data_IF_909089536576
#
_entry.id   IF_909089536576
#
_cell.length_a   1.000
_cell.length_b   1.000
_cell.length_c   1.000
_cell.angle_alpha   90.00
_cell.angle_beta   90.00
_cell.angle_gamma   90.00
#
_symmetry.space_group_name_H-M   'P 1'
#
loop_
_entity.id
_entity.type
_entity.pdbx_description
1 polymer ?
#
# COMPACT_ATOMS: atom_id res chain seq x y z
N UNK A 1 16.47 14.48 9.75
CA UNK A 1 15.61 14.03 8.22
C UNK A 1 15.96 15.17 7.21
N UNK A 2 17.24 14.67 6.20
CA UNK A 2 17.32 15.58 5.11
C UNK A 2 15.88 16.04 4.30
N UNK A 3 15.97 17.24 4.56
CA UNK A 3 15.02 17.79 3.28
C UNK A 3 15.46 16.89 2.01
N UNK A 4 14.29 16.14 1.19
CA UNK A 4 14.57 16.13 0.05
C UNK A 4 13.53 17.27 -0.46
N UNK A 5 13.88 17.49 -2.05
CA UNK A 5 12.72 17.88 -2.66
C UNK A 5 11.79 17.16 -2.97
N UNK A 6 10.68 18.03 -3.42
CA UNK A 6 9.67 16.85 -3.29
C UNK A 6 9.84 16.21 -5.03
N UNK A 7 10.16 17.10 -5.67
CA UNK A 7 10.06 16.06 -6.95
C UNK A 7 11.68 14.95 -7.27
N UNK A 8 12.31 14.67 -6.16
CA UNK A 8 13.57 13.83 -6.06
C UNK A 8 13.05 12.28 -5.86
N UNK A 9 12.06 11.47 -6.29
CA UNK A 9 11.09 10.18 -5.73
C UNK A 9 12.31 9.03 -5.98
N UNK A 10 13.40 9.17 -6.38
CA UNK A 10 14.29 7.99 -6.09
C UNK A 10 15.22 8.09 -5.04
N UNK A 11 15.49 9.76 -4.55
CA UNK A 11 15.96 9.86 -3.14
C UNK A 11 14.79 9.68 -2.14
N UNK A 12 13.87 10.09 -2.23
CA UNK A 12 12.78 9.60 -1.58
C UNK A 12 12.68 7.96 -1.16
N UNK A 13 12.62 7.49 -2.43
CA UNK A 13 12.50 5.67 -2.34
C UNK A 13 13.26 5.03 -1.57
N UNK A 14 15.08 5.94 -2.01
CA UNK A 14 16.32 5.28 -1.23
C UNK A 14 16.17 5.46 0.46
N UNK A 15 15.65 6.94 0.91
CA UNK A 15 15.33 7.28 2.37
C UNK A 15 14.26 6.09 2.48
N UNK A 16 13.30 5.79 2.27
CA UNK A 16 12.36 4.92 2.71
C UNK A 16 13.06 3.32 3.26
N UNK A 17 13.63 3.02 2.37
CA UNK A 17 14.51 1.40 2.38
C UNK A 17 15.60 1.80 3.05
N UNK A 18 16.48 2.87 3.89
CA UNK A 18 17.38 3.47 4.50
C UNK A 18 16.51 2.97 5.93
N UNK A 19 15.14 4.07 6.10
CA UNK A 19 14.86 3.94 7.12
C UNK A 19 14.27 2.86 7.63
N UNK A 20 13.29 1.84 6.97
CA UNK A 20 12.95 0.61 6.84
C UNK A 20 14.41 -0.21 7.89
N UNK A 21 15.39 -0.49 6.94
CA UNK A 21 16.73 -0.91 7.13
C UNK A 21 17.06 -0.62 8.77
N UNK A 22 17.06 0.73 9.12
CA UNK A 22 17.50 0.89 10.52
C UNK A 22 16.59 0.94 11.67
N UNK A 23 15.26 1.12 11.15
CA UNK A 23 14.31 0.42 12.34
C UNK A 23 14.17 -0.96 12.58
N UNK A 24 14.11 -1.73 11.23
CA UNK A 24 14.61 -3.48 11.55
C UNK A 24 15.42 -3.89 12.23
N UNK A 25 17.25 -3.05 11.95
CA UNK A 25 18.31 -3.28 12.90
C UNK A 25 17.75 -3.52 14.23
N UNK A 26 17.33 -1.96 14.73
CA UNK A 26 16.72 -1.71 15.96
C UNK A 26 16.25 -2.91 16.55
N UNK A 27 15.11 -3.04 16.03
CA UNK A 27 14.03 -4.07 16.57
C UNK A 27 14.63 -5.40 17.00
N UNK A 28 15.36 -5.53 15.76
CA UNK A 28 16.25 -6.98 15.97
C UNK A 28 17.22 -7.19 16.81
N UNK A 29 17.82 -6.20 17.26
CA UNK A 29 19.35 -5.73 18.35
C UNK A 29 18.00 -5.75 19.52
N UNK A 30 17.34 -5.23 19.77
CA UNK A 30 16.24 -5.50 21.12
C UNK A 30 15.43 -7.18 21.29
N UNK A 31 15.22 -7.65 20.16
CA UNK A 31 14.75 -8.93 19.98
C UNK A 31 16.54 -9.60 20.52
N UNK A 32 17.31 -9.71 19.80
CA UNK A 32 18.45 -10.86 20.06
C UNK A 32 19.10 -10.62 21.78
N UNK A 33 19.01 -9.54 22.16
CA UNK A 33 19.49 -8.87 23.78
C UNK A 33 18.27 -9.41 24.73
N UNK A 34 17.05 -9.63 24.11
CA UNK A 34 16.03 -10.63 25.00
C UNK A 34 15.55 -9.20 25.66
N UNK A 35 15.33 -8.05 24.88
CA UNK A 35 14.64 -6.66 25.85
C UNK A 35 13.10 -6.47 25.15
N UNK A 36 13.47 -7.14 24.25
CA UNK A 36 12.05 -7.32 23.31
C UNK A 36 11.34 -8.57 23.27
N UNK A 37 10.12 -8.84 24.19
CA UNK A 37 9.22 -10.03 23.97
C UNK A 37 8.91 -10.15 22.39
N UNK A 38 8.87 -11.35 21.57
CA UNK A 38 8.82 -12.06 20.73
C UNK A 38 7.53 -11.52 19.70
N UNK A 39 6.72 -11.73 20.64
CA UNK A 39 5.23 -11.06 20.08
C UNK A 39 4.94 -9.36 19.82
N UNK A 40 6.11 -8.54 20.15
CA UNK A 40 6.24 -7.27 20.09
C UNK A 40 7.57 -7.02 19.25
N UNK A 41 7.73 -8.08 18.82
CA UNK A 41 8.64 -7.77 17.53
C UNK A 41 8.02 -7.60 16.52
N UNK A 42 6.80 -8.66 16.11
CA UNK A 42 5.94 -8.88 14.59
C UNK A 42 4.83 -7.41 15.25
N UNK A 43 4.55 -6.69 16.19
CA UNK A 43 3.73 -5.80 16.55
C UNK A 43 4.70 -4.20 15.53
N UNK A 44 5.57 -4.47 16.30
CA UNK A 44 6.84 -3.51 15.94
C UNK A 44 6.88 -3.35 14.59
N UNK A 45 7.28 -4.02 13.64
CA UNK A 45 7.50 -4.59 12.21
C UNK A 45 6.18 -4.39 11.07
N UNK A 46 4.93 -4.70 11.95
CA UNK A 46 3.71 -4.32 11.49
C UNK A 46 3.75 -3.08 11.51
N UNK A 47 3.77 -2.25 12.48
CA UNK A 47 3.65 -0.55 12.68
C UNK A 47 4.52 0.21 11.50
N UNK A 48 5.48 -0.56 11.47
CA UNK A 48 7.04 0.16 10.57
C UNK A 48 6.23 -0.37 9.42
N UNK A 49 5.66 -1.38 8.63
CA UNK A 49 5.20 -1.15 7.44
C UNK A 49 3.62 -0.55 7.18
N UNK A 50 3.14 -0.65 8.35
CA UNK A 50 1.80 0.71 8.16
C UNK A 50 2.18 2.29 8.22
N UNK A 51 3.46 2.25 8.45
CA UNK A 51 3.88 3.71 8.43
C UNK A 51 4.64 3.84 7.02
N UNK A 52 4.94 2.93 6.44
CA UNK A 52 5.94 3.00 5.19
C UNK A 52 4.93 3.19 4.02
N UNK A 53 3.52 2.23 4.00
CA UNK A 53 2.21 2.16 3.29
C UNK A 53 2.09 3.61 2.75
N UNK A 54 1.55 4.54 4.22
CA UNK A 54 1.11 5.58 4.13
C UNK A 54 1.67 6.32 3.68
N UNK A 55 2.77 6.36 4.23
CA UNK A 55 4.24 7.30 3.30
C UNK A 55 4.03 6.92 1.63
N UNK A 56 4.28 5.59 1.33
CA UNK A 56 4.40 5.33 0.20
C UNK A 56 2.44 5.80 -0.80
N UNK A 57 1.63 5.45 -0.04
CA UNK A 57 -0.11 6.23 -0.65
C UNK A 57 0.11 7.48 -0.72
N UNK A 58 1.07 8.77 0.15
CA UNK A 58 0.64 9.85 0.26
C UNK A 58 1.72 10.05 -1.39
N UNK A 59 2.70 10.01 -1.36
CA UNK A 59 3.61 10.46 -2.34
C UNK A 59 3.22 10.00 -3.64
N UNK A 60 2.33 8.21 -3.74
CA UNK A 60 1.47 7.92 -4.95
C UNK A 60 0.22 8.90 -5.58
N UNK A 61 -0.35 9.05 -4.42
CA UNK A 61 -1.51 10.16 -4.47
C UNK A 61 -1.35 11.60 -4.93
N UNK A 62 -0.03 12.13 -4.65
CA UNK A 62 0.01 13.38 -4.66
C UNK A 62 0.74 13.45 -6.12
N UNK A 63 1.41 11.72 -6.85
CA UNK A 63 2.29 12.16 -8.41
C UNK A 63 0.90 11.81 -9.37
N UNK A 64 -0.01 10.60 -8.95
CA UNK A 64 -1.17 10.64 -9.94
C UNK A 64 -2.55 11.76 -9.89
N UNK A 65 -3.02 12.86 -8.30
CA UNK A 65 -3.24 14.27 -8.28
C UNK A 65 -3.09 15.01 -9.51
N UNK A 66 -1.29 15.22 -9.24
CA UNK A 66 -0.85 16.29 -9.97
C UNK A 66 -0.99 15.76 -11.15
N UNK A 67 -1.23 14.28 -11.82
CA UNK A 67 -1.27 14.53 -13.46
C UNK A 67 -2.73 14.32 -13.71
N UNK A 68 -3.58 14.21 -12.78
CA UNK A 68 -4.45 13.66 -13.84
C UNK A 68 -5.96 14.57 -12.99
N UNK A 69 -5.27 15.20 -11.76
CA UNK A 69 -6.65 15.97 -10.60
C UNK A 69 -7.32 14.40 -9.96
N UNK A 70 -7.61 14.93 -9.31
CA UNK A 70 -8.59 14.17 -8.37
C UNK A 70 -10.21 14.09 -8.95
N UNK A 71 -10.55 12.57 -8.22
CA UNK A 71 -11.97 12.59 -8.51
C UNK A 71 -12.76 13.44 -8.04
N UNK A 72 -13.54 13.94 -8.74
CA UNK A 72 -14.44 15.12 -8.38
C UNK A 72 -15.63 14.91 -7.76
N UNK A 73 -15.56 13.23 -6.86
CA UNK A 73 -16.67 13.48 -6.05
C UNK A 73 -16.30 13.41 -4.71
N UNK A 74 -14.93 13.58 -4.75
CA UNK A 74 -14.31 13.51 -3.14
C UNK A 74 -14.31 15.03 -2.56
N UNK A 75 -14.68 14.94 -0.88
CA UNK A 75 -14.46 15.96 -0.35
C UNK A 75 -12.76 16.18 -0.22
N UNK A 76 -12.45 17.70 0.51
CA UNK A 76 -11.59 17.97 1.35
C UNK A 76 -10.20 16.72 2.12
N UNK A 77 -10.00 16.52 1.93
CA UNK A 77 -8.82 15.22 2.50
C UNK A 77 -9.62 13.69 2.36
N UNK A 78 -10.46 13.76 1.55
CA UNK A 78 -11.15 12.56 1.25
C UNK A 78 -10.30 11.54 0.27
N UNK A 79 -9.67 10.61 0.14
CA UNK A 79 -8.86 9.22 -1.03
C UNK A 79 -10.00 8.62 -1.63
N UNK A 80 -11.13 7.97 -1.06
CA UNK A 80 -11.72 7.12 -1.64
C UNK A 80 -10.96 5.89 -1.90
N UNK A 81 -10.23 5.37 -1.36
CA UNK A 81 -9.01 4.28 -1.87
C UNK A 81 -8.73 3.98 -0.48
N UNK A 82 -8.47 2.57 -0.27
CA UNK A 82 -8.37 1.92 0.69
C UNK A 82 -7.39 0.70 0.31
N UNK A 83 -6.23 0.43 1.57
CA UNK A 83 -5.59 -0.91 1.33
C UNK A 83 -5.80 -1.86 2.49
N UNK A 84 -6.28 -2.86 2.21
CA UNK A 84 -6.59 -4.06 3.25
C UNK A 84 -4.95 -4.57 3.17
N UNK A 85 -4.61 -5.06 4.40
CA UNK A 85 -3.78 -5.88 4.59
C UNK A 85 -4.43 -7.24 5.62
N UNK A 86 -3.76 -8.59 4.44
CA UNK A 86 -4.17 -9.46 5.03
C UNK A 86 -3.36 -10.58 5.39
N UNK A 87 -3.38 -11.78 5.91
CA UNK A 87 -2.38 -12.62 6.34
C UNK A 87 -1.50 -12.31 7.07
N UNK A 88 -0.07 -12.37 7.42
CA UNK A 88 0.67 -11.71 8.46
C UNK A 88 0.78 -10.34 8.59
N UNK A 89 0.43 -9.56 7.64
CA UNK A 89 0.32 -8.48 8.24
C UNK A 89 -1.37 -7.68 8.40
N UNK A 90 -2.22 -8.12 7.86
CA UNK A 90 -3.54 -8.49 8.96
C UNK A 90 -3.70 -9.24 10.58
N UNK A 91 -2.67 -9.99 10.72
CA UNK A 91 -2.78 -11.06 11.76
C UNK A 91 -2.21 -10.24 13.10
N UNK A 92 -1.31 -8.86 12.75
CA UNK A 92 -0.41 -8.73 13.45
C UNK A 92 1.36 -9.87 13.23
N UNK A 93 1.21 -10.21 12.51
CA UNK A 93 2.29 -11.54 12.50
C UNK A 93 3.57 -11.42 11.73
N UNK A 94 4.05 -10.06 11.13
CA UNK A 94 4.91 -9.78 10.26
C UNK A 94 6.44 -10.30 11.20
N UNK A 95 7.28 -10.83 9.90
CA UNK A 95 8.48 -11.09 10.32
C UNK A 95 9.57 -10.39 9.38
N UNK A 96 10.66 -10.20 9.63
CA UNK A 96 11.63 -9.36 8.80
C UNK A 96 11.75 -9.64 7.38
N UNK A 97 11.38 -10.36 7.22
CA UNK A 97 11.28 -11.00 5.17
C UNK A 97 9.86 -11.22 4.95
N UNK A 98 8.48 -10.49 5.59
CA UNK A 98 7.01 -11.05 5.24
C UNK A 98 6.91 -10.20 4.03
N UNK A 99 6.82 -10.39 3.31
CA UNK A 99 5.84 -10.05 1.79
C UNK A 99 4.50 -9.13 2.60
N UNK A 100 4.23 -8.67 1.77
CA UNK A 100 2.76 -7.40 2.58
C UNK A 100 1.58 -8.39 1.38
N UNK A 101 0.87 -9.12 1.87
CA UNK A 101 -0.41 -9.65 1.33
C UNK A 101 -1.55 -8.27 1.17
N UNK A 102 -1.82 -8.06 0.03
CA UNK A 102 -2.56 -6.20 -0.30
C UNK A 102 -3.55 -6.69 -1.44
N UNK A 103 -5.01 -5.61 -0.51
CA UNK A 103 -5.96 -5.80 -1.56
C UNK A 103 -6.24 -3.98 -1.54
N UNK A 104 -6.54 -3.65 -2.77
CA UNK A 104 -6.58 -1.86 -3.09
C UNK A 104 -8.42 -1.99 -3.65
N UNK A 105 -9.05 -1.37 -2.85
CA UNK A 105 -10.49 -0.92 -2.81
C UNK A 105 -10.59 0.51 -3.20
N UNK A 106 -11.58 0.75 -3.91
CA UNK A 106 -12.44 2.50 -4.04
C UNK A 106 -13.68 2.42 -3.78
N UNK A 107 -14.29 3.45 -3.69
CA UNK A 107 -15.82 3.30 -3.45
C UNK A 107 -16.38 4.13 -4.53
N UNK A 108 -15.67 4.59 -5.60
CA UNK A 108 -16.08 5.97 -6.62
C UNK A 108 -17.46 5.15 -7.23
N UNK A 109 -18.16 6.37 -7.40
CA UNK A 109 -19.28 6.45 -8.49
C UNK A 109 -19.07 5.79 -9.68
N UNK A 110 -20.31 5.42 -10.56
CA UNK A 110 -20.11 5.02 -11.80
C UNK A 110 -20.18 6.46 -12.70
N UNK A 111 -19.58 6.66 -13.86
CA UNK A 111 -19.45 7.83 -14.41
C UNK A 111 -18.78 9.04 -13.94
N UNK A 112 -18.02 8.68 -12.74
CA UNK A 112 -16.95 10.12 -12.26
C UNK A 112 -15.82 10.18 -12.56
N UNK A 113 -15.52 11.00 -13.17
CA UNK A 113 -14.11 11.83 -13.86
C UNK A 113 -13.26 12.65 -12.78
N UNK A 114 -11.73 12.68 -13.11
CA UNK A 114 -10.81 13.28 -12.67
C UNK A 114 -11.28 15.23 -12.68
N UNK A 115 -10.40 15.22 -12.05
CA UNK A 115 -10.94 17.23 -12.22
C UNK A 115 -9.68 17.62 -13.32
N UNK A 116 -8.44 17.02 -13.39
CA UNK A 116 -7.74 17.54 -14.17
C UNK A 116 -6.97 17.65 -15.54
N UNK A 117 -6.03 18.16 -15.84
CA UNK A 117 -6.15 18.32 -17.48
C UNK A 117 -5.54 17.42 -17.82
N UNK A 118 -5.94 16.12 -17.55
CA UNK A 118 -5.77 14.81 -18.46
C UNK A 118 -6.79 14.22 -17.64
N UNK A 119 -8.20 14.46 -17.63
CA UNK A 119 -8.98 13.53 -17.24
C UNK A 119 -9.33 12.06 -17.20
N UNK A 120 -9.91 11.50 -16.64
CA UNK A 120 -9.76 9.57 -16.84
C UNK A 120 -11.03 9.70 -15.63
N UNK A 121 -11.64 8.36 -16.18
CA UNK A 121 -12.76 8.26 -14.85
C UNK A 121 -12.16 7.20 -14.22
N UNK A 122 -12.79 7.67 -12.43
CA UNK A 122 -12.41 7.30 -11.28
C UNK A 122 -11.83 5.99 -10.94
N UNK A 123 -12.26 4.85 -11.74
CA UNK A 123 -11.85 3.72 -11.82
C UNK A 123 -10.32 3.38 -12.61
N UNK A 124 -10.47 4.35 -13.72
CA UNK A 124 -8.66 4.60 -14.00
C UNK A 124 -8.14 5.09 -13.08
N UNK A 125 -8.31 6.35 -12.97
CA UNK A 125 -7.31 6.95 -11.36
C UNK A 125 -6.84 5.92 -10.44
N UNK A 126 -8.14 4.96 -9.80
CA UNK A 126 -7.58 4.37 -8.91
C UNK A 126 -6.70 3.11 -9.36
N UNK A 127 -6.75 2.24 -10.43
CA UNK A 127 -5.83 1.30 -10.96
C UNK A 127 -4.63 2.20 -11.30
N UNK A 128 -4.65 3.08 -11.92
CA UNK A 128 -3.18 4.65 -11.97
C UNK A 128 -2.39 4.37 -10.55
N UNK A 129 -3.24 4.64 -9.37
CA UNK A 129 -2.76 4.80 -7.91
C UNK A 129 -2.39 3.46 -7.52
N UNK A 130 -3.09 2.73 -7.69
CA UNK A 130 -2.54 0.96 -7.07
C UNK A 130 -1.07 0.81 -8.24
N UNK A 131 -1.17 1.02 -9.87
CA UNK A 131 0.41 0.73 -9.73
C UNK A 131 1.68 1.81 -9.48
N UNK A 132 1.13 2.45 -9.32
CA UNK A 132 2.12 3.61 -8.51
C UNK A 132 2.20 3.34 -7.28
N UNK A 133 1.72 3.04 -6.56
CA UNK A 133 1.92 2.29 -5.07
C UNK A 133 2.84 0.73 -5.06
N UNK A 134 2.52 0.25 -6.12
CA UNK A 134 2.93 -1.29 -6.51
C UNK A 134 4.55 -1.02 -7.06
N UNK A 135 4.52 0.20 -8.29
CA UNK A 135 5.91 0.46 -8.26
C UNK A 135 7.05 1.16 -7.03
N UNK A 136 6.22 1.60 -6.41
CA UNK A 136 7.28 2.51 -4.97
C UNK A 136 7.42 1.24 -3.78
N UNK A 137 6.69 0.20 -4.13
CA UNK A 137 7.01 -0.67 -2.77
C UNK A 137 7.92 -1.86 -3.44
N UNK A 138 7.93 -2.26 -4.97
CA UNK A 138 8.91 -3.42 -5.49
C UNK A 138 10.33 -2.78 -6.35
N UNK A 139 10.13 -1.66 -6.64
CA UNK A 139 11.29 -0.79 -7.42
C UNK A 139 12.37 -1.12 -6.70
N UNK A 140 13.66 -1.71 -7.12
CA UNK A 140 14.89 -2.25 -6.35
C UNK A 140 15.42 -0.78 -6.48
N UNK A 141 16.06 -0.24 -5.35
CA UNK A 141 17.25 0.76 -5.35
C UNK A 141 18.45 0.22 -4.46
N UNK A 142 19.73 1.24 -4.54
CA UNK A 142 20.71 0.58 -3.19
C UNK A 142 20.86 -0.09 -2.46
N UNK A 143 19.65 0.64 -1.56
CA UNK A 143 19.14 -0.34 -0.55
C UNK A 143 18.29 -1.43 -0.99
N UNK A 144 18.09 -1.79 -1.61
CA UNK A 144 17.10 -2.84 -2.47
C UNK A 144 15.60 -2.56 -2.45
N UNK A 145 14.29 -3.40 -2.19
CA UNK A 145 13.49 -3.31 -2.31
C UNK A 145 12.87 -3.34 -1.14
N UNK A 146 11.89 -1.91 -0.96
CA UNK A 146 11.02 -1.79 -0.07
C UNK A 146 10.27 -2.69 0.77
N UNK A 147 9.27 -3.26 -0.01
CA UNK A 147 8.58 -4.72 0.56
C UNK A 147 7.98 -5.39 -0.73
N UNK A 148 8.44 -6.61 -0.55
CA UNK A 148 7.76 -7.29 -1.77
C UNK A 148 6.40 -7.72 -1.57
N UNK A 149 5.39 -6.99 -2.60
CA UNK A 149 3.93 -6.95 -2.05
C UNK A 149 3.33 -8.18 -3.51
N UNK A 150 2.53 -8.57 -2.49
CA UNK A 150 1.53 -9.40 -3.25
C UNK A 150 -0.18 -9.08 -3.09
N UNK A 151 -0.33 -9.42 -4.30
CA UNK A 151 -2.13 -8.71 -4.59
C UNK A 151 -3.38 -10.60 -5.06
N UNK A 152 -2.15 -11.39 -4.79
CA UNK A 152 -2.99 -12.39 -5.13
C UNK A 152 -4.52 -12.72 -4.77
N UNK A 153 -4.90 -12.35 -3.36
CA UNK A 153 -5.59 -12.22 -2.47
C UNK A 153 -6.99 -11.03 -2.78
N UNK A 154 -7.16 -10.66 -4.16
CA UNK A 154 -7.74 -9.44 -4.76
C UNK A 154 -9.04 -10.37 -5.37
N UNK A 155 -10.13 -10.05 -5.58
CA UNK A 155 -11.11 -10.67 -6.29
C UNK A 155 -10.56 -11.13 -7.52
N UNK A 156 -10.84 -12.85 -7.79
CA UNK A 156 -10.37 -13.42 -8.99
C UNK A 156 -8.77 -13.44 -9.34
N UNK A 157 -7.83 -12.99 -8.43
CA UNK A 157 -6.67 -13.02 -8.32
C UNK A 157 -5.82 -12.53 -9.56
N UNK A 158 -5.28 -13.04 -10.00
CA UNK A 158 -4.19 -12.55 -11.19
C UNK A 158 -5.18 -11.85 -12.26
N UNK A 159 -5.79 -12.63 -12.20
CA UNK A 159 -6.92 -12.19 -13.80
C UNK A 159 -8.00 -10.99 -13.51
N UNK A 160 -8.02 -10.37 -12.28
CA UNK A 160 -8.71 -9.74 -11.72
C UNK A 160 -7.68 -8.06 -11.65
N UNK A 161 -9.15 -6.97 -11.66
CA UNK A 161 -8.57 -5.60 -11.88
C UNK A 161 -7.18 -5.29 -10.23
N UNK A 162 -6.09 -4.47 -10.57
CA UNK A 162 -5.65 -3.91 -9.51
C UNK A 162 -6.33 -3.28 -8.07
N UNK A 163 -7.02 -2.71 -8.39
CA UNK A 163 -8.11 -2.00 -7.46
C UNK A 163 -9.45 -2.43 -7.75
N UNK A 164 -10.22 -2.91 -6.73
CA UNK A 164 -11.78 -3.11 -6.82
C UNK A 164 -12.64 -2.13 -6.55
N UNK A 165 -13.69 -1.98 -7.01
CA UNK A 165 -15.04 -1.12 -6.58
C UNK A 165 -15.14 -2.09 -5.33
N UNK A 166 -15.70 -1.23 -3.66
CA UNK A 166 -16.18 -1.85 -2.60
C UNK A 166 -17.24 -2.94 -2.58
N UNK A 167 -18.46 -2.31 -3.61
CA UNK A 167 -19.73 -3.54 -3.86
C UNK A 167 -19.15 -4.63 -4.44
N UNK A 168 -17.79 -4.38 -5.63
CA UNK A 168 -17.79 -5.59 -6.42
C UNK A 168 -16.97 -6.85 -5.51
N UNK A 169 -16.30 -6.36 -4.36
CA UNK A 169 -15.61 -6.91 -3.33
C UNK A 169 -16.25 -7.35 -2.63
N UNK A 170 -17.56 -6.45 -1.85
CA UNK A 170 -18.28 -7.38 -1.02
C UNK A 170 -19.23 -8.85 -1.65
N UNK A 171 -19.12 -8.24 -3.00
CA UNK A 171 -20.30 -9.68 -3.89
C UNK A 171 -19.04 -10.95 -3.74
N UNK A 172 -17.98 -10.33 -3.58
CA UNK A 172 -17.00 -11.18 -4.32
C UNK A 172 -17.00 -12.27 -2.84
N UNK A 173 -16.30 -11.27 -1.66
CA UNK A 173 -16.63 -12.21 -0.19
C UNK A 173 -17.77 -13.17 -0.01
N UNK A 174 -19.11 -12.06 -0.32
CA UNK A 174 -20.29 -13.48 -0.31
C UNK A 174 -20.66 -14.23 -1.26
N UNK A 175 -20.07 -14.57 -2.69
CA UNK A 175 -21.21 -15.15 -3.40
C UNK A 175 -19.60 -16.32 -4.09
N UNK A 176 -18.45 -15.66 -3.71
CA UNK A 176 -17.16 -16.33 -4.63
C UNK A 176 -15.87 -17.10 -3.86
N UNK A 177 -15.81 -15.71 -2.87
CA UNK A 177 -14.34 -16.38 -2.00
C UNK A 177 -14.49 -17.69 -0.76
N UNK A 178 -13.37 -18.14 -1.33
CA UNK A 178 -13.25 -19.67 -0.45
C UNK A 178 -13.19 -19.22 0.94
N UNK A 179 -13.37 -20.25 1.61
CA UNK A 179 -13.65 -20.29 3.26
C UNK A 179 -12.21 -19.58 3.22
N UNK A 180 -10.94 -19.77 3.02
CA UNK A 180 -9.53 -19.58 3.66
C UNK A 180 -9.47 -19.04 3.20
N UNK A 181 -9.56 -17.47 2.48
CA UNK A 181 -9.81 -16.09 1.90
C UNK A 181 -10.27 -15.25 3.27
N UNK A 182 -11.45 -15.34 3.90
CA UNK A 182 -11.59 -15.14 4.97
C UNK A 182 -11.15 -15.08 6.38
N UNK A 183 -10.06 -15.27 6.31
CA UNK A 183 -8.98 -15.41 7.48
C UNK A 183 -8.02 -14.12 7.45
#
# INVERSE_FOLDING_TARGET
>A
LLRVEPDDIEQLMEQWRQFKLCQQLRIAASDVSGSLPIARVSDKLTVLAEVLLDAVFTSAWQQVTEKFGAPSHLGEGESGFLIVGYGKLGGYELGYGSDLDLVFIHDAPQDVETTGPRRVSAQQFYIKLAQRIMHLLNTRTLSGQLYEADLRLRPSGNSGLLCCHLSGFEHYQEQEAWTWEHQ
#
